data_IF_801865034742
#
_entry.id   IF_801865034742
#
_cell.length_a   1.000
_cell.length_b   1.000
_cell.length_c   1.000
_cell.angle_alpha   90.00
_cell.angle_beta   90.00
_cell.angle_gamma   90.00
#
_symmetry.space_group_name_H-M   'P 1'
#
loop_
_entity.id
_entity.type
_entity.pdbx_description
1 polymer ?
#
# COMPACT_ATOMS: atom_id res chain seq x y z
N UNK A 1 -19.79 20.95 26.76
CA UNK A 1 -20.59 21.53 25.34
C UNK A 1 -21.95 20.52 24.95
N UNK A 2 -21.52 19.09 24.86
CA UNK A 2 -22.98 18.06 23.92
C UNK A 2 -23.97 18.39 25.19
N UNK A 3 -23.98 18.63 26.30
CA UNK A 3 -25.41 18.06 27.22
C UNK A 3 -25.94 19.36 26.54
N UNK A 4 -25.45 20.58 26.75
CA UNK A 4 -26.60 21.95 25.86
C UNK A 4 -27.13 21.65 24.80
N UNK A 5 -26.32 21.14 24.01
CA UNK A 5 -26.64 21.06 22.65
C UNK A 5 -28.26 19.64 22.49
N UNK A 6 -28.24 19.25 23.42
CA UNK A 6 -29.28 17.72 23.49
C UNK A 6 -30.23 18.43 24.15
N UNK A 7 -30.13 19.42 25.65
CA UNK A 7 -31.30 19.86 25.56
C UNK A 7 -32.36 21.05 25.23
N UNK A 8 -31.16 21.72 24.27
CA UNK A 8 -31.59 22.54 23.16
C UNK A 8 -32.52 21.33 21.60
N UNK A 9 -31.90 20.07 21.79
CA UNK A 9 -32.53 19.16 20.44
C UNK A 9 -34.18 19.19 21.37
N UNK A 10 -34.05 18.62 22.20
CA UNK A 10 -35.25 17.92 22.68
C UNK A 10 -36.50 19.13 23.35
N UNK A 11 -36.02 20.21 23.50
CA UNK A 11 -36.70 21.63 23.48
C UNK A 11 -37.29 21.93 22.56
N UNK A 12 -36.10 21.77 21.26
CA UNK A 12 -36.94 22.29 20.19
C UNK A 12 -37.77 20.61 19.48
N UNK A 13 -37.77 19.60 19.89
CA UNK A 13 -38.55 18.61 19.60
C UNK A 13 -39.77 18.63 20.03
N UNK A 14 -39.81 18.72 21.65
CA UNK A 14 -41.46 19.29 22.52
C UNK A 14 -41.72 20.22 21.77
N UNK A 15 -41.23 21.96 21.30
CA UNK A 15 -42.14 22.77 20.84
C UNK A 15 -42.74 22.31 19.15
N UNK A 16 -42.46 21.27 18.65
CA UNK A 16 -42.55 20.72 17.28
C UNK A 16 -43.99 20.01 18.12
N UNK A 17 -43.92 19.29 18.56
CA UNK A 17 -45.18 18.31 19.03
C UNK A 17 -46.17 19.29 19.28
N UNK A 18 -45.64 19.71 20.66
CA UNK A 18 -46.62 21.06 20.98
C UNK A 18 -47.46 21.37 19.90
N UNK A 19 -46.69 22.22 18.80
CA UNK A 19 -47.31 22.89 17.39
C UNK A 19 -48.59 21.96 16.27
N UNK A 20 -47.60 20.68 16.46
CA UNK A 20 -48.45 19.42 15.75
C UNK A 20 -50.20 19.11 16.30
N UNK A 21 -49.44 18.66 17.90
CA UNK A 21 -50.99 18.54 18.50
C UNK A 21 -51.94 20.18 18.47
N UNK A 22 -51.94 21.00 18.46
CA UNK A 22 -52.48 22.64 18.48
C UNK A 22 -52.89 22.44 16.45
N UNK A 23 -52.06 21.69 15.84
CA UNK A 23 -52.46 21.93 14.65
C UNK A 23 -54.13 20.95 14.15
N UNK A 24 -53.69 19.85 14.25
CA UNK A 24 -54.07 18.58 14.74
C UNK A 24 -55.48 18.78 15.86
N UNK A 25 -55.57 19.92 16.68
CA UNK A 25 -56.52 19.81 16.90
C UNK A 25 -57.91 21.10 16.31
N UNK A 26 -57.18 22.25 15.76
CA UNK A 26 -57.40 22.98 14.66
C UNK A 26 -58.35 22.44 13.11
N UNK A 27 -57.40 21.63 12.72
CA UNK A 27 -57.61 20.71 11.53
C UNK A 27 -59.44 20.10 11.83
N UNK A 28 -59.01 19.10 13.16
CA UNK A 28 -60.31 18.53 13.63
C UNK A 28 -61.80 19.31 14.00
N UNK A 29 -61.57 20.48 14.73
CA UNK A 29 -62.36 21.54 14.17
C UNK A 29 -62.99 22.21 13.56
N UNK A 30 -62.07 22.10 11.89
CA UNK A 30 -62.05 22.76 10.95
C UNK A 30 -63.02 22.02 10.30
N UNK A 31 -62.72 20.33 10.18
CA UNK A 31 -63.19 19.34 9.62
C UNK A 31 -65.20 19.48 10.34
N UNK A 32 -65.39 19.65 11.57
CA UNK A 32 -66.42 19.90 11.26
C UNK A 32 -67.04 20.96 11.17
N UNK A 33 -66.65 22.17 10.87
CA UNK A 33 -67.37 23.28 10.78
C UNK A 33 -67.56 24.08 12.19
N UNK A 34 -66.58 23.53 12.72
CA UNK A 34 -67.45 24.34 14.00
C UNK A 34 -65.82 25.49 14.33
N UNK A 35 -64.99 25.23 13.59
CA UNK A 35 -63.89 26.77 13.60
C UNK A 35 -64.48 27.94 13.75
N UNK A 36 -63.75 28.62 14.60
CA UNK A 36 -64.15 30.43 14.85
C UNK A 36 -63.55 31.15 13.87
N UNK A 37 -64.29 32.13 13.46
CA UNK A 37 -63.08 33.40 12.79
C UNK A 37 -61.77 33.65 13.46
N UNK A 38 -61.82 33.57 14.48
CA UNK A 38 -60.69 33.96 15.56
C UNK A 38 -59.54 32.77 15.35
N UNK A 39 -60.16 31.44 15.16
CA UNK A 39 -59.06 30.13 14.97
C UNK A 39 -58.97 30.25 13.64
N UNK A 40 -59.26 30.41 12.58
CA UNK A 40 -58.73 30.72 11.28
C UNK A 40 -57.21 31.01 10.82
N UNK A 41 -56.85 32.43 11.02
CA UNK A 41 -55.62 33.28 11.06
C UNK A 41 -54.80 31.92 12.02
N UNK A 42 -54.81 31.77 13.14
CA UNK A 42 -53.97 30.65 13.39
C UNK A 42 -53.88 29.61 13.45
N UNK A 43 -54.69 28.81 12.51
CA UNK A 43 -54.85 27.39 11.73
C UNK A 43 -54.07 27.74 10.43
N UNK A 44 -53.87 29.16 9.48
CA UNK A 44 -53.27 29.28 8.95
C UNK A 44 -51.43 29.72 9.07
N UNK A 45 -51.53 30.48 10.43
CA UNK A 45 -50.68 30.85 10.78
C UNK A 45 -49.24 28.97 11.05
N UNK A 46 -50.04 27.93 11.41
CA UNK A 46 -49.47 26.98 12.21
C UNK A 46 -49.22 26.24 10.98
N UNK A 47 -49.80 25.86 9.55
CA UNK A 47 -49.73 25.49 8.45
C UNK A 47 -48.58 26.59 7.47
N UNK A 48 -48.42 27.86 7.84
CA UNK A 48 -47.41 28.11 7.41
C UNK A 48 -46.01 27.96 7.87
N UNK A 49 -45.92 27.67 9.39
CA UNK A 49 -44.71 27.39 9.76
C UNK A 49 -44.24 26.33 9.69
N UNK A 50 -44.93 25.04 9.99
CA UNK A 50 -44.83 23.55 9.42
C UNK A 50 -43.99 23.79 8.19
N UNK A 51 -44.69 24.32 6.83
CA UNK A 51 -44.49 24.41 5.18
C UNK A 51 -42.86 24.72 5.54
N UNK A 52 -42.51 26.15 6.20
CA UNK A 52 -41.57 26.65 6.06
C UNK A 52 -40.34 25.90 6.94
N UNK A 53 -40.51 24.94 7.93
CA UNK A 53 -39.72 24.29 8.55
C UNK A 53 -39.72 22.74 7.53
N UNK A 54 -40.32 22.28 6.99
CA UNK A 54 -40.31 21.14 6.34
C UNK A 54 -39.33 21.70 5.05
N UNK A 55 -39.55 23.07 4.81
CA UNK A 55 -38.33 23.20 3.42
C UNK A 55 -37.12 23.82 3.88
N UNK A 56 -37.01 24.58 5.05
CA UNK A 56 -35.62 24.34 6.21
C UNK A 56 -34.59 23.18 6.25
N UNK A 57 -35.55 22.10 6.50
CA UNK A 57 -35.43 20.69 6.96
C UNK A 57 -34.80 19.81 5.31
N UNK A 58 -35.49 19.88 4.52
CA UNK A 58 -35.05 19.91 3.05
C UNK A 58 -34.20 20.50 2.56
N UNK A 59 -34.10 21.41 2.45
CA UNK A 59 -32.51 22.12 2.17
C UNK A 59 -31.48 22.22 3.12
N UNK A 60 -31.62 21.64 4.39
CA UNK A 60 -30.39 21.26 5.10
C UNK A 60 -30.30 19.93 4.97
N UNK A 61 -31.19 18.94 4.29
CA UNK A 61 -30.90 17.29 4.18
C UNK A 61 -30.17 17.23 2.89
N UNK A 62 -30.55 17.75 1.41
CA UNK A 62 -29.85 18.35 0.50
C UNK A 62 -28.13 18.74 0.36
N UNK A 63 -28.63 19.42 1.66
CA UNK A 63 -26.91 19.71 2.03
C UNK A 63 -26.30 18.83 2.54
N UNK A 64 -26.59 17.91 3.17
CA UNK A 64 -25.71 17.11 3.63
C UNK A 64 -25.40 15.57 2.60
N UNK A 65 -26.54 15.53 2.82
CA UNK A 65 -26.85 14.56 0.94
C UNK A 65 -25.23 14.92 0.07
N UNK A 66 -25.28 15.81 -0.33
CA UNK A 66 -24.30 15.87 -1.05
C UNK A 66 -22.86 16.39 -0.60
N UNK A 67 -22.92 16.67 0.80
CA UNK A 67 -21.79 16.10 1.72
C UNK A 67 -21.32 14.93 1.24
N UNK A 68 -21.72 14.11 1.77
CA UNK A 68 -22.17 13.05 1.67
C UNK A 68 -21.00 12.08 0.61
N UNK A 69 -22.22 12.43 -0.67
CA UNK A 69 -21.62 12.13 -1.84
C UNK A 69 -20.27 12.73 -2.39
N UNK A 70 -20.00 14.06 -2.09
CA UNK A 70 -18.23 14.36 -2.00
C UNK A 70 -17.69 13.69 -1.19
N UNK A 71 -17.96 13.27 -0.21
CA UNK A 71 -16.95 12.36 0.98
C UNK A 71 -16.71 11.20 0.23
N UNK A 72 -17.97 10.56 -0.52
CA UNK A 72 -18.04 9.07 -0.95
C UNK A 72 -16.99 8.64 -2.62
N UNK A 73 -16.93 10.49 -2.87
CA UNK A 73 -16.22 10.51 -4.25
C UNK A 73 -14.91 10.90 -4.03
N UNK A 74 -14.42 11.26 -2.85
CA UNK A 74 -13.11 11.71 -2.16
C UNK A 74 -12.54 10.28 -1.74
N UNK A 75 -13.02 9.42 -1.20
CA UNK A 75 -12.85 7.78 -1.11
C UNK A 75 -12.23 6.56 -1.36
N UNK A 76 -13.41 7.11 -2.84
CA UNK A 76 -12.90 6.07 -3.85
C UNK A 76 -11.78 6.86 -4.91
N UNK A 77 -11.82 7.46 -5.19
CA UNK A 77 -10.46 9.07 -5.72
C UNK A 77 -9.13 8.46 -4.74
N UNK A 78 -9.09 8.19 -3.32
CA UNK A 78 -7.99 7.60 -2.56
C UNK A 78 -7.95 6.24 -2.47
N UNK A 79 -9.00 5.24 -2.23
CA UNK A 79 -8.53 3.87 -2.79
C UNK A 79 -8.16 3.49 -3.97
N UNK A 80 -8.50 4.26 -5.30
CA UNK A 80 -8.05 4.32 -6.81
C UNK A 80 -6.56 4.46 -6.42
N UNK A 81 -6.08 5.64 -6.03
CA UNK A 81 -4.59 6.13 -6.23
C UNK A 81 -4.21 5.23 -5.01
N UNK A 82 -4.62 4.92 -4.02
CA UNK A 82 -3.72 3.52 -3.41
C UNK A 82 -3.26 2.58 -4.15
N UNK A 83 -4.14 2.05 -4.94
CA UNK A 83 -4.09 1.02 -6.13
C UNK A 83 -3.33 1.21 -6.73
N UNK A 84 -3.44 2.45 -7.62
CA UNK A 84 -1.95 2.54 -8.41
C UNK A 84 -0.83 2.83 -7.86
N UNK A 85 -0.50 3.27 -6.34
CA UNK A 85 0.75 3.30 -5.95
C UNK A 85 1.07 2.04 -5.61
N UNK A 86 0.33 0.74 -5.16
CA UNK A 86 0.55 -0.38 -4.90
C UNK A 86 0.46 -1.27 -6.32
N UNK A 87 0.49 -1.09 -7.14
CA UNK A 87 0.82 -1.36 -8.60
C UNK A 87 2.19 -1.05 -8.96
N UNK A 88 2.38 0.29 -8.63
CA UNK A 88 3.69 1.03 -9.13
C UNK A 88 4.85 0.58 -8.21
N UNK A 89 4.64 -0.21 -7.07
CA UNK A 89 5.44 -1.03 -6.01
C UNK A 89 5.88 -2.29 -6.53
N UNK A 90 4.85 -3.01 -7.09
CA UNK A 90 5.22 -3.95 -7.62
C UNK A 90 5.66 -4.15 -8.27
N UNK A 91 5.78 -3.65 -9.53
CA UNK A 91 6.08 -3.57 -10.94
C UNK A 91 7.65 -2.82 -10.25
N UNK A 92 7.87 -1.86 -9.81
CA UNK A 92 9.24 -1.31 -9.35
C UNK A 92 9.95 -2.52 -8.41
N UNK A 93 9.47 -3.30 -7.90
CA UNK A 93 10.07 -4.52 -7.27
C UNK A 93 10.53 -5.91 -8.13
N UNK A 94 9.72 -5.90 -9.16
CA UNK A 94 9.80 -7.07 -10.25
C UNK A 94 10.67 -6.66 -11.11
N UNK A 95 10.88 -5.05 -11.57
CA UNK A 95 12.09 -4.66 -12.83
C UNK A 95 13.45 -4.42 -11.14
N UNK A 96 13.40 -4.28 -10.29
CA UNK A 96 14.50 -4.73 -9.38
C UNK A 96 14.73 -5.99 -9.05
N UNK A 97 14.05 -7.02 -8.94
CA UNK A 97 14.61 -8.06 -9.14
C UNK A 97 15.04 -8.57 -10.42
N UNK A 98 14.49 -8.28 -11.98
CA UNK A 98 15.20 -8.44 -13.23
C UNK A 98 16.57 -8.11 -12.98
N UNK A 99 16.76 -6.74 -12.40
CA UNK A 99 17.77 -6.33 -12.72
C UNK A 99 19.12 -7.23 -12.20
N UNK A 100 18.57 -7.29 -10.66
CA UNK A 100 19.47 -7.85 -10.16
C UNK A 100 19.99 -9.46 -10.52
N UNK A 101 19.40 -10.23 -11.16
CA UNK A 101 19.27 -11.45 -11.64
C UNK A 101 20.19 -11.01 -12.72
N UNK A 102 20.24 -10.01 -13.97
CA UNK A 102 20.99 -9.68 -14.69
C UNK A 102 22.34 -9.92 -14.25
N UNK A 103 22.44 -8.62 -13.29
CA UNK A 103 23.87 -8.36 -12.69
C UNK A 103 24.45 -9.40 -12.12
N UNK A 104 24.06 -10.72 -11.26
CA UNK A 104 24.69 -11.41 -11.22
C UNK A 104 24.64 -12.43 -11.83
N UNK A 105 24.33 -12.48 -13.01
CA UNK A 105 24.49 -13.48 -14.01
C UNK A 105 25.64 -12.55 -15.09
N UNK A 106 25.84 -11.59 -15.62
CA UNK A 106 27.20 -11.01 -15.49
C UNK A 106 28.41 -10.77 -14.82
N UNK A 107 28.26 -11.02 -13.12
CA UNK A 107 29.38 -11.10 -12.29
C UNK A 107 29.73 -12.15 -12.58
N UNK A 108 28.79 -13.39 -12.87
CA UNK A 108 29.07 -15.02 -13.19
C UNK A 108 30.00 -15.34 -14.23
N UNK A 109 29.65 -14.56 -15.04
CA UNK A 109 30.40 -14.91 -16.64
C UNK A 109 31.80 -14.06 -16.20
N UNK A 110 31.83 -13.15 -15.57
CA UNK A 110 32.89 -12.30 -16.00
C UNK A 110 34.00 -12.82 -14.65
N UNK A 111 33.94 -13.53 -13.99
CA UNK A 111 34.24 -14.77 -12.74
C UNK A 111 34.87 -16.09 -13.50
N UNK A 112 33.67 -16.67 -14.47
CA UNK A 112 34.36 -17.89 -15.13
C UNK A 112 34.90 -17.04 -16.59
N UNK A 113 35.30 -16.04 -17.11
CA UNK A 113 35.92 -15.58 -18.61
C UNK A 113 37.60 -15.16 -17.48
N UNK A 114 37.25 -14.68 -16.00
CA UNK A 114 38.61 -14.40 -15.56
C UNK A 114 39.51 -15.65 -15.12
N UNK A 115 38.75 -16.74 -14.44
CA UNK A 115 39.28 -18.01 -14.09
C UNK A 115 39.73 -18.96 -15.59
N UNK A 116 38.85 -18.48 -16.48
CA UNK A 116 39.26 -19.45 -18.10
C UNK A 116 41.10 -18.70 -18.04
N UNK A 117 41.26 -17.40 -18.36
CA UNK A 117 41.96 -16.79 -18.62
C UNK A 117 42.96 -16.91 -17.88
N UNK A 118 43.13 -17.26 -16.67
CA UNK A 118 43.81 -17.36 -15.46
C UNK A 118 44.92 -18.74 -15.97
N UNK A 119 43.66 -19.80 -16.27
CA UNK A 119 44.22 -21.30 -16.52
C UNK A 119 45.32 -21.33 -17.41
N UNK A 120 44.75 -20.51 -19.02
CA UNK A 120 45.46 -20.25 -19.98
C UNK A 120 46.79 -19.60 -19.87
N UNK A 121 47.21 -18.45 -19.17
CA UNK A 121 48.84 -17.59 -18.75
C UNK A 121 49.37 -18.64 -17.99
N UNK A 122 48.80 -20.30 -16.74
CA UNK A 122 49.12 -20.96 -16.34
C UNK A 122 50.23 -22.34 -17.11
N UNK A 123 49.19 -21.67 -18.34
CA UNK A 123 49.60 -22.96 -18.90
C UNK A 123 50.46 -22.61 -20.22
N UNK A 124 51.00 -21.40 -20.27
CA UNK A 124 52.04 -20.52 -21.03
C UNK A 124 52.94 -20.17 -20.29
N UNK A 125 52.71 -20.44 -18.99
CA UNK A 125 54.42 -19.83 -18.41
C UNK A 125 54.70 -21.38 -17.71
N UNK A 126 54.31 -22.61 -17.93
CA UNK A 126 54.90 -24.10 -17.26
C UNK A 126 56.08 -23.65 -18.37
N UNK A 127 57.37 -23.77 -17.10
CA UNK A 127 58.57 -23.43 -17.85
C UNK A 127 59.03 -24.96 -18.67
N UNK A 128 59.74 -24.95 -20.04
CA UNK A 128 59.76 -26.28 -20.84
C UNK A 128 60.58 -27.30 -19.73
N UNK A 129 60.65 -28.39 -19.57
CA UNK A 129 61.19 -29.39 -18.80
C UNK A 129 62.57 -29.40 -18.96
N UNK A 130 63.30 -29.14 -18.68
CA UNK A 130 64.75 -28.70 -18.96
C UNK A 130 65.02 -30.70 -19.02
N UNK A 131 66.22 -30.78 -19.84
CA UNK A 131 66.78 -32.37 -20.06
C UNK A 131 67.47 -32.37 -19.03
N UNK A 132 66.99 -33.55 -17.91
CA UNK A 132 67.94 -34.52 -17.19
C UNK A 132 68.96 -35.18 -17.08
N UNK A 133 70.11 -34.42 -16.63
CA UNK A 133 71.28 -34.80 -17.29
C UNK A 133 71.64 -35.75 -16.15
N UNK A 134 71.81 -37.20 -16.56
CA UNK A 134 71.90 -38.13 -16.28
C UNK A 134 73.06 -38.44 -15.52
N UNK A 135 74.47 -37.91 -14.33
CA UNK A 135 75.08 -37.29 -14.17
C UNK A 135 75.48 -38.75 -13.34
N UNK A 136 76.07 -39.40 -14.17
CA UNK A 136 76.96 -40.73 -13.83
C UNK A 136 77.78 -40.87 -12.38
N UNK A 137 77.52 -41.89 -11.32
CA UNK A 137 78.34 -41.54 -10.08
C UNK A 137 79.08 -43.45 -10.45
N UNK A 138 80.01 -43.03 -10.91
CA UNK A 138 81.19 -43.91 -11.12
C UNK A 138 82.45 -43.63 -9.80
N UNK A 139 82.06 -44.30 -9.35
CA UNK A 139 82.92 -44.09 -8.08
C UNK A 139 83.87 -45.70 -7.84
N UNK A 140 85.16 -45.24 -8.49
CA UNK A 140 86.53 -46.20 -8.65
C UNK A 140 86.95 -46.03 -6.91
N UNK A 141 86.90 -47.45 -6.86
CA UNK A 141 87.73 -48.01 -5.43
C UNK A 141 89.17 -48.88 -6.14
N UNK A 142 89.81 -48.37 -5.64
CA UNK A 142 91.26 -49.21 -6.19
C UNK A 142 91.88 -49.75 -5.17
N UNK A 143 91.55 -51.56 -6.02
CA UNK A 143 92.11 -52.48 -5.58
C UNK A 143 93.60 -52.79 -5.97
N UNK A 144 94.10 -53.14 -5.32
CA UNK A 144 95.63 -53.07 -4.46
C UNK A 144 95.70 -54.74 -5.19
N UNK A 145 96.91 -55.18 -6.23
CA UNK A 145 97.28 -56.75 -6.29
C UNK A 145 98.07 -57.41 -5.58
N UNK A 146 98.83 -58.38 -5.87
CA UNK A 146 98.11 -59.85 -5.50
C UNK A 146 99.11 -61.24 -4.60
N UNK A 147 98.79 -61.92 -4.21
CA UNK A 147 99.83 -62.79 -2.91
C UNK A 147 99.24 -64.10 -3.75
N UNK A 148 99.98 -65.39 -4.47
CA UNK A 148 99.23 -66.60 -5.14
C UNK A 148 99.90 -67.67 -4.03
N UNK A 149 98.63 -68.51 -3.73
CA UNK A 149 99.21 -69.97 -3.57
C UNK A 149 98.85 -71.13 -4.11
N UNK A 150 99.17 -72.57 -4.82
CA UNK A 150 99.25 -73.36 -5.28
C UNK A 150 98.29 -74.51 -4.60
N UNK A 151 97.79 -75.14 -5.11
CA UNK A 151 97.40 -76.55 -4.98
C UNK A 151 96.75 -76.91 -3.81
#
# INVERSE_FOLDING_TARGET
MARRTMAYRRRRAAEREQRREVLAHLLSRSDRGVLTDTERPLLRAHVEAELRESDDLRRTINGQQRRIERFIAQLAAAHDAIREAEQDAADAREQLRAYRTAEAQRQDRATRIRAFLAEQTTHLNTPEPQPIECRNRFHIHQVTRPGPECQ
#
